data_IF_187713546595
#
_entry.id   IF_187713546595
#
_cell.length_a   1.000
_cell.length_b   1.000
_cell.length_c   1.000
_cell.angle_alpha   90.00
_cell.angle_beta   90.00
_cell.angle_gamma   90.00
#
_symmetry.space_group_name_H-M   'P 1'
#
loop_
_entity.id
_entity.type
_entity.pdbx_description
1 polymer ?
#
# COMPACT_ATOMS: atom_id res chain seq x y z
N UNK A 1 8.87 -9.26 0.05
CA UNK A 1 8.73 -7.40 0.06
C UNK A 1 9.90 -6.91 0.46
N UNK A 2 9.83 -5.74 -0.01
CA UNK A 2 11.39 -5.18 0.35
C UNK A 2 11.48 -4.94 1.57
N UNK A 3 10.37 -5.02 2.29
CA UNK A 3 10.36 -4.41 4.11
C UNK A 3 11.43 -5.76 4.72
N UNK A 4 10.91 -6.75 4.26
CA UNK A 4 11.34 -8.38 4.81
C UNK A 4 13.01 -8.08 4.40
N UNK A 5 12.87 -7.87 2.72
CA UNK A 5 15.13 -7.92 2.69
C UNK A 5 15.17 -6.55 3.45
N UNK A 6 14.70 -5.44 4.18
CA UNK A 6 15.37 -4.80 5.06
C UNK A 6 15.85 -5.34 6.58
N UNK A 7 15.16 -6.35 6.81
CA UNK A 7 15.33 -6.99 8.25
C UNK A 7 16.70 -8.28 7.52
N UNK A 8 16.18 -9.09 7.07
CA UNK A 8 17.15 -9.99 6.37
C UNK A 8 18.46 -9.31 6.31
N UNK A 9 18.56 -8.41 5.88
CA UNK A 9 20.24 -7.80 5.26
C UNK A 9 20.86 -7.21 6.57
N UNK A 10 20.09 -7.01 7.60
CA UNK A 10 20.61 -6.53 8.38
C UNK A 10 20.78 -6.83 10.29
N UNK A 11 19.72 -8.05 10.84
CA UNK A 11 19.14 -9.11 11.47
C UNK A 11 19.52 -10.55 11.79
N UNK A 12 20.05 -10.94 12.97
CA UNK A 12 20.29 -11.92 13.14
C UNK A 12 19.34 -12.74 12.87
N UNK A 13 17.88 -13.07 13.02
CA UNK A 13 17.27 -13.83 13.21
C UNK A 13 16.71 -14.43 11.41
N UNK A 14 16.03 -15.15 11.62
CA UNK A 14 15.46 -15.58 9.86
C UNK A 14 13.92 -14.86 10.08
N UNK A 15 14.12 -14.33 8.65
CA UNK A 15 12.86 -13.30 8.49
C UNK A 15 11.48 -13.91 9.03
N UNK A 16 11.30 -15.40 9.43
CA UNK A 16 9.97 -15.90 9.91
C UNK A 16 9.58 -15.59 10.82
N UNK A 17 10.77 -15.05 12.01
CA UNK A 17 10.58 -14.98 13.08
C UNK A 17 10.18 -13.46 13.65
N UNK A 18 10.83 -12.78 12.53
CA UNK A 18 9.99 -11.39 12.23
C UNK A 18 8.75 -11.08 11.84
N UNK A 19 8.21 -12.22 11.06
CA UNK A 19 6.95 -12.08 10.71
C UNK A 19 6.07 -12.56 11.62
N UNK A 20 6.29 -13.59 12.78
CA UNK A 20 5.91 -14.52 13.89
C UNK A 20 5.72 -13.22 14.78
N UNK A 21 6.78 -12.79 15.35
CA UNK A 21 7.10 -11.49 15.99
C UNK A 21 7.52 -10.16 15.48
N UNK A 22 6.93 -8.94 14.88
CA UNK A 22 7.29 -7.96 14.89
C UNK A 22 7.91 -7.11 15.95
N UNK A 23 8.10 -7.15 17.03
CA UNK A 23 8.49 -6.89 18.20
C UNK A 23 9.79 -6.78 18.28
N UNK A 24 10.78 -8.03 17.71
CA UNK A 24 11.89 -8.08 17.64
C UNK A 24 12.83 -7.44 16.45
N UNK A 25 11.87 -6.80 15.48
CA UNK A 25 12.71 -5.66 14.93
C UNK A 25 12.95 -4.63 15.66
N UNK A 26 14.46 -4.13 15.19
CA UNK A 26 15.74 -3.08 15.90
C UNK A 26 15.44 -2.33 14.99
N UNK A 27 15.95 -1.16 15.45
CA UNK A 27 16.40 0.48 14.38
C UNK A 27 17.56 -0.55 13.67
N UNK A 28 18.48 -1.33 14.45
CA UNK A 28 19.16 -1.48 13.12
C UNK A 28 19.09 -2.16 11.36
N UNK A 29 18.91 -1.14 10.68
CA UNK A 29 17.92 -1.90 9.40
C UNK A 29 18.85 -0.54 8.38
N UNK A 30 18.93 -1.34 7.15
CA UNK A 30 19.94 -0.61 6.45
C UNK A 30 18.95 1.05 5.46
N UNK A 31 19.43 1.42 5.15
CA UNK A 31 18.85 2.47 4.20
C UNK A 31 17.63 2.14 2.99
N UNK A 32 16.43 2.50 3.39
CA UNK A 32 15.76 1.53 2.39
C UNK A 32 14.77 2.94 1.58
N UNK A 33 15.17 2.75 0.13
CA UNK A 33 14.39 3.83 -0.61
C UNK A 33 13.88 3.17 -1.66
N UNK A 34 11.87 3.65 -1.51
CA UNK A 34 11.16 3.07 -2.55
C UNK A 34 10.66 3.88 -3.77
N UNK A 35 10.67 2.93 -4.75
CA UNK A 35 10.39 3.59 -6.15
C UNK A 35 9.05 2.46 -6.40
N UNK A 36 7.78 3.23 -6.33
CA UNK A 36 7.05 2.38 -6.56
C UNK A 36 6.59 2.20 -8.20
N UNK A 37 5.93 0.92 -8.88
CA UNK A 37 5.77 1.28 -10.25
C UNK A 37 4.45 0.79 -10.30
N UNK A 38 3.38 1.21 -9.41
CA UNK A 38 1.60 0.92 -9.10
C UNK A 38 1.27 2.42 -8.35
N UNK A 39 -0.37 2.51 -8.52
CA UNK A 39 -0.65 3.31 -7.03
C UNK A 39 -1.62 2.73 -6.50
N UNK A 40 -1.05 2.28 -5.98
CA UNK A 40 -2.26 1.50 -4.68
C UNK A 40 -2.24 1.09 -3.23
N UNK A 41 -1.06 0.47 -2.79
CA UNK A 41 -1.29 0.02 -1.69
C UNK A 41 -0.30 1.26 -0.38
N UNK A 42 -0.02 2.18 -1.09
CA UNK A 42 0.92 3.30 -0.53
C UNK A 42 2.33 2.55 0.30
N UNK A 43 2.54 1.27 0.13
CA UNK A 43 3.91 0.17 0.37
C UNK A 43 4.99 1.54 0.28
N UNK A 44 5.05 2.29 -0.18
CA UNK A 44 6.25 3.60 -0.24
C UNK A 44 6.21 4.21 1.09
N UNK A 45 5.58 4.30 1.56
CA UNK A 45 5.59 5.37 2.72
C UNK A 45 4.71 4.27 4.17
N UNK A 46 4.50 3.31 3.49
CA UNK A 46 3.83 2.58 4.97
C UNK A 46 4.65 1.63 5.53
N UNK A 47 4.19 1.48 6.99
CA UNK A 47 5.41 0.46 7.88
C UNK A 47 4.62 -0.82 8.44
N UNK A 48 4.56 -1.50 7.38
CA UNK A 48 3.63 -2.55 6.97
C UNK A 48 3.13 -3.26 5.67
N UNK A 49 3.40 -4.55 5.58
CA UNK A 49 3.27 -5.39 4.47
C UNK A 49 2.96 -6.80 4.83
N UNK A 50 1.83 -7.38 3.87
CA UNK A 50 1.74 -9.16 3.44
C UNK A 50 3.35 -9.18 2.69
N UNK A 51 3.07 -11.04 3.50
CA UNK A 51 4.11 -12.19 2.87
C UNK A 51 3.03 -13.34 2.74
N UNK A 52 2.89 -13.67 1.54
CA UNK A 52 2.13 -15.32 1.75
C UNK A 52 3.37 -15.81 1.35
N UNK A 53 3.46 -16.85 2.63
CA UNK A 53 4.22 -17.98 2.79
C UNK A 53 3.67 -19.03 2.64
N UNK A 54 4.11 -19.56 1.48
CA UNK A 54 3.03 -21.14 0.37
C UNK A 54 1.60 -20.90 0.64
N UNK A 55 1.53 -21.89 -0.63
CA UNK A 55 -0.13 -22.10 -0.99
C UNK A 55 -0.32 -22.65 0.35
N UNK A 56 -2.06 -22.17 1.09
CA UNK A 56 -2.63 -22.44 1.52
C UNK A 56 -2.79 -22.40 3.19
N UNK A 57 -1.41 -21.07 3.54
CA UNK A 57 -1.19 -20.64 4.57
C UNK A 57 -1.38 -19.36 4.47
N UNK A 58 -1.40 -18.98 5.91
CA UNK A 58 -2.45 -17.29 6.40
C UNK A 58 -0.84 -16.47 5.98
N UNK A 59 -1.71 -15.76 5.31
CA UNK A 59 -1.00 -13.92 5.16
C UNK A 59 -0.06 -13.28 6.50
N UNK A 60 1.39 -13.85 6.55
CA UNK A 60 1.99 -13.20 7.38
C UNK A 60 2.55 -11.46 7.32
N UNK A 61 2.37 -10.74 8.54
CA UNK A 61 2.64 -9.36 8.18
C UNK A 61 3.99 -8.91 8.97
N UNK A 62 4.68 -8.03 7.79
CA UNK A 62 5.96 -7.48 8.90
C UNK A 62 4.83 -6.15 9.45
N UNK A 63 5.26 -5.57 10.20
CA UNK A 63 4.55 -4.23 10.89
C UNK A 63 5.50 -3.84 11.96
N UNK A 64 6.19 -2.76 11.55
CA UNK A 64 7.58 -2.00 12.82
C UNK A 64 7.93 -0.08 11.84
N UNK A 65 7.63 0.52 12.80
CA UNK A 65 8.12 1.62 12.47
C UNK A 65 9.79 1.54 11.71
N UNK A 66 10.15 0.44 11.97
CA UNK A 66 11.79 0.54 11.86
C UNK A 66 11.88 0.03 9.93
N UNK A 67 10.74 -1.00 9.29
CA UNK A 67 10.27 -1.35 8.24
C UNK A 67 9.95 -0.36 7.68
N UNK A 68 9.63 1.11 7.91
CA UNK A 68 8.78 2.10 7.44
C UNK A 68 10.21 2.67 6.01
N UNK A 69 9.80 3.20 5.28
CA UNK A 69 11.29 4.00 3.85
C UNK A 69 11.41 4.86 4.37
N UNK A 70 12.45 4.97 4.42
CA UNK A 70 13.12 6.72 4.43
C UNK A 70 13.48 7.41 3.63
N UNK A 71 13.13 7.31 2.28
CA UNK A 71 12.77 7.61 1.18
C UNK A 71 12.35 7.11 0.28
N UNK A 72 10.87 7.74 -0.51
CA UNK A 72 10.03 7.55 -1.70
C UNK A 72 9.91 8.32 -2.55
N UNK A 73 10.55 7.78 -3.76
CA UNK A 73 10.81 8.62 -5.08
C UNK A 73 9.36 7.95 -5.93
N UNK A 74 8.35 9.02 -6.18
CA UNK A 74 7.07 8.72 -7.10
C UNK A 74 7.53 9.37 -8.33
N UNK A 75 7.65 8.48 -9.85
CA UNK A 75 7.74 9.10 -10.62
C UNK A 75 6.30 8.25 -11.43
N UNK A 76 5.52 9.01 -11.96
CA UNK A 76 4.39 9.15 -12.43
C UNK A 76 5.39 7.56 -14.01
N UNK A 77 6.65 7.81 -14.59
CA UNK A 77 7.26 7.51 -15.30
C UNK A 77 7.14 6.10 -15.40
N UNK A 78 7.46 5.72 -14.14
CA UNK A 78 7.40 4.11 -13.72
C UNK A 78 5.78 3.34 -13.71
N UNK A 79 4.82 3.79 -13.50
CA UNK A 79 3.81 3.63 -14.14
C UNK A 79 2.70 3.77 -15.32
N UNK A 80 3.44 4.07 -16.25
CA UNK A 80 2.34 4.27 -17.59
C UNK A 80 2.50 3.00 -18.18
N UNK A 81 3.37 2.08 -17.83
CA UNK A 81 3.10 0.28 -18.79
C UNK A 81 2.10 -0.46 -17.83
N UNK A 82 2.08 0.02 -16.84
CA UNK A 82 1.08 -1.01 -15.88
C UNK A 82 -0.42 -1.17 -17.09
N UNK A 83 -1.15 -2.46 -17.07
CA UNK A 83 -1.83 -2.51 -18.02
C UNK A 83 -3.46 -1.96 -17.27
N UNK A 84 -4.30 -1.55 -17.96
CA UNK A 84 -5.66 -0.86 -17.80
C UNK A 84 -5.95 -1.64 -16.23
N UNK A 85 -6.63 -2.87 -16.36
CA UNK A 85 -7.17 -3.57 -15.35
C UNK A 85 -6.23 -3.49 -14.09
N UNK A 86 -4.83 -3.77 -14.17
CA UNK A 86 -4.28 -3.39 -13.06
C UNK A 86 -3.94 -2.10 -12.22
N UNK A 87 -4.31 -1.16 -13.55
CA UNK A 87 -4.57 0.31 -12.99
C UNK A 87 -5.77 0.43 -12.12
N UNK A 88 -6.72 0.29 -12.64
CA UNK A 88 -8.04 0.47 -12.05
C UNK A 88 -8.61 -0.29 -10.96
N UNK A 89 -7.72 -1.41 -10.67
CA UNK A 89 -7.68 -2.12 -9.56
C UNK A 89 -6.98 -1.76 -8.16
N UNK A 90 -5.62 -1.14 -8.70
CA UNK A 90 -4.95 -0.48 -7.52
C UNK A 90 -5.40 0.90 -7.47
N UNK A 91 -5.75 1.60 -8.42
CA UNK A 91 -6.16 3.11 -8.43
C UNK A 91 -7.75 2.40 -7.14
N UNK A 92 -8.83 1.80 -6.97
CA UNK A 92 -9.38 1.47 -6.33
C UNK A 92 -9.18 0.84 -4.67
N UNK A 93 -8.14 0.81 -4.88
CA UNK A 93 -7.27 0.00 -3.00
C UNK A 93 -7.12 1.14 -2.73
N UNK A 94 -6.53 2.33 -3.43
CA UNK A 94 -5.89 3.49 -2.73
C UNK A 94 -6.77 4.15 -2.30
N UNK A 95 -8.50 4.09 -3.17
CA UNK A 95 -9.77 4.82 -2.85
C UNK A 95 -10.15 3.95 -1.48
N UNK A 96 -10.18 2.69 -1.57
CA UNK A 96 -10.75 2.03 -0.25
C UNK A 96 -9.75 2.29 1.23
N UNK A 97 -8.18 2.68 0.91
CA UNK A 97 -7.41 3.04 2.27
C UNK A 97 -8.11 4.22 2.14
N UNK A 98 -8.29 5.75 1.60
CA UNK A 98 -8.46 6.77 1.51
C UNK A 98 -9.86 7.05 2.23
N UNK A 99 -10.91 5.64 1.84
CA UNK A 99 -12.20 5.92 2.60
C UNK A 99 -12.50 5.54 4.09
N UNK A 100 -11.73 4.05 4.00
CA UNK A 100 -11.57 3.65 5.27
C UNK A 100 -10.98 4.43 6.54
N UNK A 101 -9.71 5.26 6.03
CA UNK A 101 -9.23 6.30 6.76
C UNK A 101 -9.91 7.25 7.24
N UNK A 102 -10.60 7.19 6.51
CA UNK A 102 -11.83 8.91 6.65
C UNK A 102 -12.46 8.26 7.26
N UNK A 103 -13.09 7.16 7.19
CA UNK A 103 -14.38 6.62 8.33
C UNK A 103 -14.50 6.41 9.40
N UNK A 104 -12.77 5.95 9.76
CA UNK A 104 -12.22 5.49 10.89
C UNK A 104 -12.62 6.67 12.48
N UNK A 105 -13.05 5.60 13.58
CA UNK A 105 -13.77 6.13 14.67
C UNK A 105 -12.31 6.92 15.13
N UNK A 106 -10.99 6.75 14.81
CA UNK A 106 -10.12 7.46 15.22
C UNK A 106 -9.84 8.67 14.90
N UNK A 107 -10.16 9.66 15.93
CA UNK A 107 -10.22 11.36 15.58
C UNK A 107 -8.58 11.67 15.21
N UNK A 108 -8.69 11.78 14.10
CA UNK A 108 -7.12 13.29 13.60
C UNK A 108 -7.68 13.86 11.94
N UNK A 109 -8.01 14.72 12.60
CA UNK A 109 -8.28 15.58 11.50
C UNK A 109 -7.24 16.24 10.58
N UNK A 110 -6.15 16.16 10.72
CA UNK A 110 -5.03 16.31 9.40
C UNK A 110 -4.52 15.13 8.48
N UNK A 111 -5.13 13.57 9.13
CA UNK A 111 -5.68 12.40 8.48
C UNK A 111 -6.71 12.51 7.73
N UNK A 112 -7.86 13.14 8.12
CA UNK A 112 -8.57 12.94 7.58
C UNK A 112 -8.92 14.02 6.35
N UNK A 113 -8.32 15.19 6.31
CA UNK A 113 -8.13 16.29 5.45
C UNK A 113 -7.19 15.35 4.25
N UNK A 114 -6.31 14.65 4.44
CA UNK A 114 -5.43 13.95 3.89
C UNK A 114 -6.24 12.52 2.95
N UNK A 115 -6.97 12.66 3.40
CA UNK A 115 -7.97 11.23 3.05
C UNK A 115 -8.89 11.52 2.15
N UNK A 116 -9.28 12.64 2.51
CA UNK A 116 -10.33 13.62 1.35
C UNK A 116 -10.10 13.72 0.64
N UNK A 117 -8.73 14.54 0.09
CA UNK A 117 -7.67 15.04 -0.97
C UNK A 117 -7.42 13.23 -2.06
N UNK A 118 -7.07 12.78 -1.17
CA UNK A 118 -6.97 11.26 -1.56
C UNK A 118 -8.33 10.86 -2.65
N UNK A 119 -9.01 10.61 -2.03
CA UNK A 119 -10.81 10.29 -2.31
C UNK A 119 -10.77 11.03 -3.91
N UNK A 120 -10.32 12.64 -3.99
CA UNK A 120 -10.78 13.40 -4.83
C UNK A 120 -9.55 13.21 -6.02
N UNK A 121 -8.58 13.03 -5.77
CA UNK A 121 -7.55 12.13 -6.49
C UNK A 121 -7.87 10.96 -7.50
N UNK A 122 -8.42 10.15 -6.69
CA UNK A 122 -8.77 8.73 -7.57
C UNK A 122 -9.66 9.02 -7.96
N UNK A 123 -11.08 9.69 -7.58
CA UNK A 123 -12.36 9.66 -8.39
C UNK A 123 -12.09 10.32 -9.57
N UNK A 124 -11.76 11.65 -9.68
CA UNK A 124 -11.51 12.39 -10.82
C UNK A 124 -10.55 11.71 -11.57
N UNK A 125 -9.64 10.96 -11.58
CA UNK A 125 -8.38 10.51 -12.73
C UNK A 125 -7.70 8.98 -13.19
N UNK A 126 -8.99 8.02 -12.13
CA UNK A 126 -8.85 6.68 -12.45
C UNK A 126 -9.42 6.49 -13.11
N UNK A 127 -10.30 6.88 -14.23
CA UNK A 127 -11.08 6.12 -15.27
C UNK A 127 -9.89 7.18 -16.41
N UNK A 128 -9.67 8.20 -16.63
CA UNK A 128 -8.44 8.66 -17.16
C UNK A 128 -7.41 7.74 -17.53
N UNK A 129 -6.68 7.56 -16.18
CA UNK A 129 -5.69 6.56 -15.99
C UNK A 129 -5.83 5.65 -16.51
N UNK A 130 -7.12 4.90 -16.66
CA UNK A 130 -7.48 3.43 -16.86
C UNK A 130 -7.55 3.41 -18.51
N UNK A 131 -8.23 4.39 -19.03
CA UNK A 131 -8.65 4.72 -20.69
C UNK A 131 -7.10 4.60 -21.27
N UNK A 132 -6.67 5.70 -20.36
CA UNK A 132 -4.96 6.10 -21.18
C UNK A 132 -4.01 6.22 -20.14
N UNK A 133 -3.23 4.94 -20.18
CA UNK A 133 -1.87 4.68 -19.61
C UNK A 133 -0.89 5.58 -19.34
N UNK A 134 -0.72 6.49 -21.03
CA UNK A 134 0.78 7.37 -21.38
C UNK A 134 -0.26 9.19 -20.60
N UNK A 135 -1.26 9.17 -19.77
CA UNK A 135 -1.26 10.07 -19.48
C UNK A 135 -0.92 10.58 -18.27
N UNK A 136 0.35 10.75 -18.15
CA UNK A 136 1.39 11.23 -17.52
C UNK A 136 0.31 12.14 -15.84
N UNK A 137 0.05 12.87 -16.50
CA UNK A 137 -1.39 13.73 -14.83
C UNK A 137 -1.78 12.89 -13.94
N UNK A 138 -2.84 12.15 -15.07
CA UNK A 138 -3.46 10.75 -14.33
C UNK A 138 -3.11 9.90 -13.57
N UNK A 139 -1.72 9.53 -14.07
CA UNK A 139 -1.16 8.60 -13.10
C UNK A 139 -0.37 9.40 -11.86
N UNK A 140 0.26 10.63 -12.29
CA UNK A 140 0.77 11.08 -11.14
C UNK A 140 -0.39 11.61 -9.81
N UNK A 141 -1.92 11.97 -10.50
CA UNK A 141 -2.69 11.85 -9.42
C UNK A 141 -3.17 10.72 -9.14
N UNK A 142 -3.13 9.89 -9.27
CA UNK A 142 -3.00 8.41 -8.56
C UNK A 142 -2.29 7.96 -7.92
N UNK A 143 -0.77 8.22 -7.98
CA UNK A 143 0.41 7.87 -7.63
C UNK A 143 0.33 8.60 -5.96
N UNK A 144 -0.23 10.09 -6.24
CA UNK A 144 -0.23 11.00 -4.88
C UNK A 144 -1.64 10.10 -4.05
N UNK A 145 -3.13 9.98 -4.98
CA UNK A 145 -3.72 8.82 -4.20
C UNK A 145 -3.14 8.24 -3.54
N UNK A 146 -2.32 7.24 -3.94
CA UNK A 146 -1.64 6.19 -3.09
C UNK A 146 -0.67 6.29 -2.25
N UNK A 147 -0.26 7.36 -2.40
CA UNK A 147 0.75 7.99 -1.29
C UNK A 147 -0.09 8.50 0.14
N UNK A 148 -1.39 9.63 -0.28
CA UNK A 148 -2.20 9.56 0.74
C UNK A 148 -3.49 8.35 1.30
N UNK A 149 -3.54 7.53 0.89
CA UNK A 149 -4.41 6.39 1.15
C UNK A 149 -2.69 5.55 2.38
N UNK A 150 -1.82 5.26 1.53
CA UNK A 150 -1.02 5.12 2.64
C UNK A 150 -1.04 5.73 3.90
N UNK A 151 -0.68 6.90 3.78
CA UNK A 151 -0.91 7.88 5.52
C UNK A 151 -2.20 7.91 6.14
N UNK A 152 -3.02 7.15 5.44
CA UNK A 152 -4.68 7.62 5.96
C UNK A 152 -4.88 5.93 6.90
N UNK A 153 -4.36 5.00 6.60
CA UNK A 153 -4.80 3.21 6.74
C UNK A 153 -4.09 3.33 7.93
N UNK A 154 -3.20 4.12 8.53
CA UNK A 154 -3.03 4.13 10.10
C UNK A 154 -4.11 4.60 11.12
N UNK A 155 -5.18 5.25 10.37
CA UNK A 155 -6.25 5.59 11.27
C UNK A 155 -7.20 4.27 11.51
N UNK A 156 -6.89 3.44 11.17
CA UNK A 156 -7.40 1.80 10.95
C UNK A 156 -7.62 1.36 9.62
N UNK A 157 -8.14 -0.07 8.85
CA UNK A 157 -8.43 -0.40 8.05
C UNK A 157 -9.82 -0.81 8.43
N UNK A 158 -10.93 -0.77 7.65
CA UNK A 158 -12.01 -1.15 7.72
C UNK A 158 -13.00 -2.61 7.52
N UNK A 159 -14.06 -2.75 6.92
CA UNK A 159 -14.35 -4.01 6.86
C UNK A 159 -13.88 -4.10 4.91
N UNK A 160 -13.98 -3.20 4.18
CA UNK A 160 -13.53 -3.68 2.94
C UNK A 160 -12.10 -4.46 2.48
N UNK A 161 -11.50 -3.53 3.66
CA UNK A 161 -10.04 -4.45 3.27
C UNK A 161 -10.04 -5.89 4.44
N UNK A 162 -11.01 -5.82 5.29
CA UNK A 162 -10.90 -7.38 6.05
C UNK A 162 -11.79 -8.04 5.21
N UNK A 163 -12.90 -7.88 4.53
CA UNK A 163 -13.15 -8.53 3.73
C UNK A 163 -12.56 -9.01 2.57
N UNK A 164 -11.48 -8.25 1.97
CA UNK A 164 -10.25 -8.13 0.95
C UNK A 164 -9.21 -9.58 1.14
N UNK A 165 -8.89 -9.69 2.42
CA UNK A 165 -8.00 -10.44 2.98
C UNK A 165 -8.68 -11.81 2.84
N UNK A 166 -9.92 -11.65 4.30
CA UNK A 166 -10.41 -13.24 3.54
C UNK A 166 -10.78 -14.04 2.31
N UNK A 167 -10.51 -13.35 1.22
CA UNK A 167 -10.50 -14.17 -0.19
C UNK A 167 -9.02 -13.88 -0.83
N UNK A 168 -7.92 -13.27 0.12
CA UNK A 168 -6.44 -13.02 -0.14
C UNK A 168 -5.89 -14.49 -1.55
N UNK A 169 -6.66 -15.48 -0.82
CA UNK A 169 -6.00 -16.55 -1.68
C UNK A 169 -6.79 -17.22 -2.58
N UNK A 170 -8.03 -16.36 -2.71
CA UNK A 170 -8.10 -16.55 -4.14
C UNK A 170 -7.29 -15.92 -5.96
N UNK A 171 -7.38 -16.42 -6.87
CA UNK A 171 -6.44 -15.57 -7.99
C UNK A 171 -6.60 -14.61 -8.72
N UNK A 172 -7.72 -13.90 -7.76
CA UNK A 172 -8.07 -12.29 -8.14
C UNK A 172 -6.51 -11.21 -7.63
N UNK A 173 -6.77 -10.66 -8.43
CA UNK A 173 -5.38 -9.26 -7.37
C UNK A 173 -6.20 -9.03 -6.55
N UNK A 174 -5.59 -8.27 -5.53
CA UNK A 174 -6.11 -7.91 -3.68
C UNK A 174 -6.60 -6.64 -4.49
N UNK A 175 -6.21 -5.79 -5.57
CA UNK A 175 -7.06 -4.41 -5.31
C UNK A 175 -8.64 -4.89 -6.33
N UNK A 176 -8.80 -6.08 -7.16
CA UNK A 176 -9.91 -6.23 -7.22
C UNK A 176 -10.87 -6.74 -6.54
N UNK A 177 -10.36 -7.61 -5.32
CA UNK A 177 -10.83 -7.95 -4.59
C UNK A 177 -11.74 -6.92 -3.13
N UNK A 178 -11.13 -5.59 -3.20
CA UNK A 178 -11.27 -4.49 -2.76
C UNK A 178 -12.55 -3.47 -3.68
N UNK A 179 -13.21 -3.87 -4.92
CA UNK A 179 -14.15 -3.20 -5.49
C UNK A 179 -15.18 -3.97 -5.99
#
# INVERSE_FOLDING_TARGET
SGKALRVAATQDLPVIDYLEDPSKITADVAPYITVPTTAGTGAEITFGGGIHIETGSHQLGIRSIHVKPDLAICDPGLTMTLPPVLTAATGMDAFGHCVEGFLSTNNNSPAEAIALDGIARVVNYVEAATADGSDREARWQLLMGAVQGGMSIYMGLGPIHTLGHIFADSELHHGALIT
#
